data_IF_522454584279
#
_entry.id   IF_522454584279
#
_cell.length_a   1.000
_cell.length_b   1.000
_cell.length_c   1.000
_cell.angle_alpha   90.00
_cell.angle_beta   90.00
_cell.angle_gamma   90.00
#
_symmetry.space_group_name_H-M   'P 1'
#
loop_
_entity.id
_entity.type
_entity.pdbx_description
1 polymer ?
#
# COMPACT_ATOMS: atom_id res chain seq x y z
N UNK A 1 31.66 24.23 -10.26
CA UNK A 1 29.72 23.58 -9.43
C UNK A 1 29.57 22.41 -9.02
N UNK A 2 30.12 21.53 -8.51
CA UNK A 2 29.96 20.53 -8.10
C UNK A 2 29.20 20.28 -7.06
N UNK A 3 27.72 20.02 -7.56
CA UNK A 3 26.86 19.65 -6.54
C UNK A 3 27.55 18.37 -6.03
N UNK A 4 27.33 18.56 -4.09
CA UNK A 4 27.79 17.44 -3.46
C UNK A 4 26.54 16.36 -3.72
N UNK A 5 27.26 15.09 -3.57
CA UNK A 5 26.32 13.82 -4.09
C UNK A 5 25.00 13.89 -2.65
N UNK A 6 23.72 13.99 -3.29
CA UNK A 6 22.91 13.81 -1.87
C UNK A 6 23.21 12.54 -1.53
N UNK A 7 23.17 12.71 0.31
CA UNK A 7 22.58 11.64 0.87
C UNK A 7 22.75 9.94 0.98
N UNK A 8 23.18 9.38 1.03
CA UNK A 8 22.56 7.73 0.58
C UNK A 8 21.63 7.10 1.18
N UNK A 9 21.11 7.95 2.49
CA UNK A 9 19.94 8.06 2.77
C UNK A 9 18.42 8.49 2.40
N UNK A 10 18.41 9.70 1.18
CA UNK A 10 17.66 10.08 0.18
C UNK A 10 17.06 9.44 -0.71
N UNK A 11 17.98 8.71 -1.38
CA UNK A 11 18.01 8.10 -2.56
C UNK A 11 17.14 6.82 -2.08
N UNK A 12 17.27 6.34 -1.05
CA UNK A 12 16.78 5.00 -0.52
C UNK A 12 15.08 4.93 -0.30
N UNK A 13 15.04 6.61 0.25
CA UNK A 13 13.91 7.19 0.85
C UNK A 13 12.72 7.45 -0.84
N UNK A 14 13.24 7.54 -1.73
CA UNK A 14 12.65 8.18 -2.81
C UNK A 14 11.89 6.51 -3.66
N UNK A 15 12.97 5.29 -3.95
CA UNK A 15 12.64 4.34 -4.00
C UNK A 15 11.44 4.13 -3.15
N UNK A 16 11.17 3.82 -2.18
CA UNK A 16 9.89 3.58 -1.44
C UNK A 16 8.50 4.54 -1.28
N UNK A 17 8.80 5.29 -2.56
CA UNK A 17 7.89 5.95 -3.06
C UNK A 17 7.21 5.70 -4.21
N UNK A 18 7.84 4.68 -5.06
CA UNK A 18 7.35 3.88 -6.08
C UNK A 18 6.22 2.77 -6.29
N UNK A 19 6.41 2.17 -5.14
CA UNK A 19 5.26 1.23 -4.30
C UNK A 19 4.27 2.19 -4.03
N UNK A 20 3.78 3.06 -3.51
CA UNK A 20 2.99 3.55 -3.23
C UNK A 20 1.77 4.78 -4.32
N UNK A 21 2.97 5.10 -5.07
CA UNK A 21 2.07 5.94 -6.46
C UNK A 21 2.12 4.53 -7.41
N UNK A 22 2.44 3.26 -7.33
CA UNK A 22 1.74 1.86 -8.39
C UNK A 22 0.51 1.43 -7.75
N UNK A 23 0.86 2.01 -6.28
CA UNK A 23 -1.03 1.33 -5.83
C UNK A 23 -1.91 2.76 -6.19
N UNK A 24 -1.81 3.47 -6.23
CA UNK A 24 -2.17 4.35 -6.48
C UNK A 24 -3.08 4.23 -7.83
N UNK A 25 -1.87 4.42 -8.96
CA UNK A 25 -2.06 4.28 -10.23
C UNK A 25 -3.17 2.91 -10.40
N UNK A 26 -2.36 2.34 -10.23
CA UNK A 26 -3.74 0.83 -10.17
C UNK A 26 -4.99 0.82 -10.36
N UNK A 27 -5.04 1.11 -8.44
CA UNK A 27 -6.52 1.33 -7.88
C UNK A 27 -6.98 2.28 -8.58
N UNK A 28 -6.82 3.49 -8.84
CA UNK A 28 -7.44 4.36 -9.91
C UNK A 28 -8.03 4.37 -11.26
N UNK A 29 -6.86 3.42 -11.86
CA UNK A 29 -7.18 3.08 -13.44
C UNK A 29 -8.17 1.82 -13.64
N UNK A 30 -7.90 0.67 -12.74
CA UNK A 30 -8.59 -0.16 -12.66
C UNK A 30 -9.77 0.18 -11.64
N UNK A 31 -10.26 0.76 -11.36
CA UNK A 31 -11.34 1.47 -10.46
C UNK A 31 -12.96 0.74 -10.87
N UNK A 32 -13.00 1.30 -11.87
CA UNK A 32 -14.36 0.85 -12.58
C UNK A 32 -14.57 -1.16 -13.24
N UNK A 33 -13.51 -1.31 -13.48
CA UNK A 33 -13.27 -2.63 -14.11
C UNK A 33 -13.31 -4.11 -12.97
N UNK A 34 -13.72 -3.65 -11.89
CA UNK A 34 -14.29 -4.99 -10.85
C UNK A 34 -15.51 -4.50 -10.25
N UNK A 35 -16.72 -3.89 -11.08
CA UNK A 35 -17.81 -4.08 -9.98
C UNK A 35 -18.70 -4.69 -9.33
N UNK A 36 -17.80 -6.07 -9.12
CA UNK A 36 -17.82 -7.30 -8.06
C UNK A 36 -17.23 -6.50 -7.08
N UNK A 37 -16.60 -5.62 -6.48
CA UNK A 37 -16.04 -4.98 -5.51
C UNK A 37 -14.64 -3.83 -5.82
N UNK A 38 -15.69 -3.19 -5.59
CA UNK A 38 -15.25 -1.52 -5.23
C UNK A 38 -14.52 -0.97 -4.44
N UNK A 39 -14.64 -1.95 -3.42
CA UNK A 39 -13.20 -1.75 -2.64
C UNK A 39 -12.06 -2.53 -2.36
N UNK A 40 -11.40 -3.29 -3.27
CA UNK A 40 -9.96 -3.37 -3.71
C UNK A 40 -9.35 -2.85 -3.92
N UNK A 41 -9.73 -1.74 -5.36
CA UNK A 41 -9.02 -0.60 -5.53
C UNK A 41 -9.36 0.73 -4.61
N UNK A 42 -10.09 0.95 -4.17
CA UNK A 42 -10.46 1.77 -2.96
C UNK A 42 -9.72 1.46 -1.56
N UNK A 43 -9.33 0.30 -1.49
CA UNK A 43 -8.43 -0.13 -0.81
C UNK A 43 -7.05 0.13 -0.92
N UNK A 44 -6.46 -0.36 -2.48
CA UNK A 44 -5.46 0.33 -2.53
C UNK A 44 -4.66 1.74 -3.29
N UNK A 45 -5.51 2.22 -3.28
CA UNK A 45 -5.46 4.03 -2.76
C UNK A 45 -5.09 4.31 -1.84
N UNK A 46 -6.11 3.76 -0.76
CA UNK A 46 -6.25 4.40 0.61
C UNK A 46 -4.86 4.11 0.94
N UNK A 47 -4.33 2.63 0.74
CA UNK A 47 -3.03 2.04 1.94
C UNK A 47 -1.61 2.88 0.89
N UNK A 48 -2.30 3.23 -0.15
CA UNK A 48 -1.19 3.85 -1.51
C UNK A 48 -0.71 5.26 -0.43
N UNK A 49 -1.59 6.08 -0.80
CA UNK A 49 -1.97 7.97 -0.19
C UNK A 49 -1.44 7.75 1.28
N UNK A 50 -1.98 6.98 2.24
CA UNK A 50 -1.03 6.86 3.90
C UNK A 50 0.23 6.52 3.71
N UNK A 51 0.83 5.39 3.12
CA UNK A 51 2.03 4.59 3.03
C UNK A 51 2.73 6.36 2.55
N UNK A 52 2.06 7.18 1.25
CA UNK A 52 3.17 8.42 0.49
C UNK A 52 3.23 9.13 1.47
N UNK A 53 2.19 9.57 2.89
CA UNK A 53 2.23 10.46 3.39
C UNK A 53 2.95 10.56 4.38
N UNK A 54 3.30 8.78 5.20
CA UNK A 54 4.01 8.84 5.84
C UNK A 54 5.58 8.96 5.40
N UNK A 55 6.11 8.78 3.92
CA UNK A 55 6.96 8.65 3.47
C UNK A 55 7.62 10.32 3.46
N UNK A 56 6.61 10.72 2.99
CA UNK A 56 6.92 12.50 2.89
C UNK A 56 7.15 12.99 3.83
N UNK A 57 6.42 13.21 5.03
CA UNK A 57 6.31 13.33 6.51
C UNK A 57 7.93 13.13 6.65
N UNK A 58 7.89 11.83 6.56
CA UNK A 58 9.40 11.38 7.03
C UNK A 58 10.85 12.04 6.52
N UNK A 59 10.62 12.23 5.13
CA UNK A 59 11.74 12.89 4.80
C UNK A 59 11.71 14.45 4.77
N UNK A 60 10.60 15.14 5.30
CA UNK A 60 10.20 16.32 5.55
C UNK A 60 11.07 16.49 7.06
N UNK A 61 10.73 15.97 7.63
CA UNK A 61 11.19 15.75 9.57
C UNK A 61 12.48 15.77 8.85
N UNK A 62 13.27 14.88 8.22
CA UNK A 62 14.59 14.69 8.32
C UNK A 62 15.53 16.06 7.84
N UNK A 63 14.71 17.05 7.48
CA UNK A 63 15.18 18.21 7.17
C UNK A 63 14.74 19.30 8.21
N UNK A 64 13.50 19.16 8.97
CA UNK A 64 13.62 20.09 10.23
C UNK A 64 13.46 19.11 11.79
N UNK A 65 14.20 19.43 12.49
CA UNK A 65 14.24 19.47 14.07
C UNK A 65 13.23 19.20 14.32
N UNK A 66 12.79 17.66 15.18
CA UNK A 66 11.64 17.80 15.64
C UNK A 66 10.99 18.78 16.86
N UNK A 67 9.55 18.88 17.01
CA UNK A 67 8.89 18.87 18.20
C UNK A 67 7.47 17.88 18.24
N UNK A 68 7.20 17.38 19.62
CA UNK A 68 6.69 16.12 20.07
C UNK A 68 5.45 15.98 19.10
N UNK A 69 4.60 16.49 18.21
CA UNK A 69 3.63 16.23 17.63
C UNK A 69 3.62 15.33 16.09
N UNK A 70 4.25 14.72 15.84
CA UNK A 70 4.55 13.70 14.83
C UNK A 70 4.11 12.36 15.51
N UNK A 71 4.63 12.19 16.86
CA UNK A 71 4.74 11.10 16.82
C UNK A 71 3.23 10.08 17.49
N UNK A 72 2.24 11.24 17.81
CA UNK A 72 0.35 11.12 18.15
C UNK A 72 0.38 10.74 16.33
N UNK A 73 0.17 11.49 15.59
CA UNK A 73 -0.19 11.14 14.13
C UNK A 73 -0.12 10.77 13.43
N UNK A 74 1.47 9.61 14.01
CA UNK A 74 1.78 8.61 13.30
C UNK A 74 1.51 7.36 14.09
N UNK A 75 1.07 7.30 15.64
CA UNK A 75 0.63 6.33 15.70
C UNK A 75 -1.16 6.40 15.48
N UNK A 76 -1.70 6.98 15.21
CA UNK A 76 -3.20 7.12 14.94
C UNK A 76 -3.23 6.45 12.76
N UNK A 77 -2.12 7.44 12.47
CA UNK A 77 -2.10 6.85 11.13
C UNK A 77 -2.06 5.32 11.09
N UNK A 78 -0.42 4.73 11.55
CA UNK A 78 -0.76 3.32 11.98
C UNK A 78 -1.39 2.42 11.98
N UNK A 79 -2.34 3.02 12.80
CA UNK A 79 -3.33 1.90 13.85
C UNK A 79 -4.48 1.77 12.78
N UNK A 80 -4.76 3.34 12.37
CA UNK A 80 -5.74 3.02 10.81
C UNK A 80 -5.69 2.33 9.89
N UNK A 81 -4.29 2.58 9.47
CA UNK A 81 -3.54 1.39 8.43
C UNK A 81 -3.96 0.18 8.51
N UNK A 82 -3.30 -0.20 9.94
CA UNK A 82 -3.57 -1.87 10.41
C UNK A 82 -5.45 -2.20 10.65
N UNK A 83 -5.77 -1.39 10.63
CA UNK A 83 -7.28 -1.97 10.79
C UNK A 83 -7.67 -2.19 9.46
N UNK A 84 -7.27 -1.38 8.43
CA UNK A 84 -7.46 -0.70 7.23
C UNK A 84 -6.93 -2.15 6.39
N UNK A 85 -5.91 -2.31 6.34
CA UNK A 85 -5.05 -3.98 6.46
C UNK A 85 -5.87 -5.26 6.39
N UNK A 86 -6.16 -5.46 7.79
CA UNK A 86 -7.38 -6.19 8.05
C UNK A 86 -8.49 -6.41 7.26
N UNK A 87 -9.36 -4.67 6.93
CA UNK A 87 -10.60 -4.85 6.05
C UNK A 87 -10.28 -5.22 4.50
N UNK A 88 -8.62 -5.45 4.11
CA UNK A 88 -8.20 -5.43 2.85
C UNK A 88 -8.05 -6.73 2.40
N UNK A 89 -7.59 -7.27 3.72
CA UNK A 89 -7.60 -9.11 3.09
C UNK A 89 -9.16 -9.76 3.50
N UNK A 90 -10.01 -9.37 4.06
CA UNK A 90 -11.29 -9.84 4.23
C UNK A 90 -12.07 -8.98 2.67
N UNK A 91 -11.48 -7.96 1.93
CA UNK A 91 -12.09 -7.52 0.50
C UNK A 91 -11.36 -8.84 -0.18
N UNK A 92 -10.26 -8.60 -0.41
CA UNK A 92 -9.36 -9.74 -1.32
C UNK A 92 -9.66 -11.08 -1.29
N UNK A 93 -9.68 -11.76 -0.12
CA UNK A 93 -9.93 -13.33 0.26
C UNK A 93 -11.73 -13.56 0.40
N UNK A 94 -12.52 -12.62 0.09
CA UNK A 94 -14.41 -12.58 -0.06
C UNK A 94 -14.11 -13.04 -1.20
N UNK A 95 -13.86 -12.49 -2.21
CA UNK A 95 -13.20 -13.34 -3.58
C UNK A 95 -12.70 -14.47 -4.04
N UNK A 96 -12.38 -14.99 -3.34
CA UNK A 96 -11.50 -16.10 -4.22
C UNK A 96 -11.89 -17.37 -4.72
N UNK A 97 -11.98 -16.96 -5.78
CA UNK A 97 -12.67 -17.81 -7.15
C UNK A 97 -12.68 -16.22 -8.05
N UNK A 98 -11.91 -15.72 -8.72
CA UNK A 98 -12.36 -14.26 -9.10
C UNK A 98 -12.83 -14.88 -10.68
N UNK A 99 -14.35 -13.99 -10.88
CA UNK A 99 -14.24 -14.76 -12.21
C UNK A 99 -13.69 -13.76 -13.31
N UNK A 100 -12.21 -14.09 -14.49
CA UNK A 100 -11.83 -13.57 -15.31
C UNK A 100 -12.17 -13.07 -16.69
N UNK A 101 -13.55 -13.89 -17.15
CA UNK A 101 -14.33 -13.95 -18.03
C UNK A 101 -15.01 -13.07 -18.40
N UNK A 102 -14.71 -11.51 -18.93
CA UNK A 102 -15.40 -10.54 -19.45
C UNK A 102 -17.17 -11.28 -19.92
N UNK A 103 -17.05 -12.01 -21.10
CA UNK A 103 -17.91 -12.40 -22.14
C UNK A 103 -19.08 -13.48 -21.64
N UNK A 104 -18.87 -13.53 -19.94
CA UNK A 104 -20.01 -15.23 -18.91
C UNK A 104 -20.90 -14.00 -18.08
N UNK A 105 -22.30 -14.32 -19.21
CA UNK A 105 -23.75 -13.93 -19.14
C UNK A 105 -23.73 -14.62 -17.44
N UNK A 106 -22.90 -15.13 -16.85
CA UNK A 106 -23.08 -16.10 -14.99
C UNK A 106 -23.33 -14.42 -14.17
N UNK A 107 -24.22 -14.65 -13.24
CA UNK A 107 -24.57 -13.08 -12.74
C UNK A 107 -23.20 -12.90 -11.16
N UNK A 108 -22.36 -14.12 -11.67
CA UNK A 108 -20.82 -13.44 -10.92
C UNK A 108 -20.07 -12.50 -11.70
N UNK A 109 -19.83 -11.37 -10.44
CA UNK A 109 -19.26 -10.42 -11.26
C UNK A 109 -17.75 -10.70 -11.27
N UNK A 110 -17.27 -9.54 -12.77
CA UNK A 110 -16.38 -9.57 -12.99
C UNK A 110 -15.49 -9.14 -12.40
N UNK A 111 -13.99 -9.11 -11.95
CA UNK A 111 -13.12 -8.29 -12.09
C UNK A 111 -11.66 -8.54 -12.37
N UNK A 112 -11.19 -7.35 -12.72
CA UNK A 112 -9.57 -8.01 -13.71
C UNK A 112 -8.68 -8.44 -12.92
N UNK A 113 -7.78 -9.41 -13.60
CA UNK A 113 -6.71 -9.98 -13.08
C UNK A 113 -6.00 -9.30 -12.40
N UNK A 114 -5.41 -8.45 -13.18
CA UNK A 114 -4.11 -7.96 -12.82
C UNK A 114 -4.47 -6.79 -11.30
N UNK A 115 -5.52 -5.80 -11.14
CA UNK A 115 -5.93 -5.64 -10.04
C UNK A 115 -6.35 -6.48 -8.77
N UNK A 116 -6.62 -7.56 -9.06
CA UNK A 116 -6.59 -8.47 -7.89
C UNK A 116 -5.55 -8.77 -7.97
N UNK A 117 -4.25 -10.00 -8.80
CA UNK A 117 -3.06 -10.14 -8.44
C UNK A 117 -2.60 -9.30 -7.89
N UNK A 118 -2.54 -7.91 -8.16
CA UNK A 118 -1.42 -6.89 -7.36
C UNK A 118 -2.05 -6.51 -6.15
N UNK A 119 -3.27 -6.82 -5.72
CA UNK A 119 -3.45 -6.40 -4.46
C UNK A 119 -3.38 -7.54 -3.62
N UNK A 120 -3.38 -8.82 -3.67
CA UNK A 120 -3.27 -10.04 -3.44
C UNK A 120 -1.41 -10.37 -3.16
N UNK A 121 -0.78 -9.96 -4.32
CA UNK A 121 0.86 -9.41 -4.23
C UNK A 121 1.36 -8.60 -2.85
N UNK A 122 0.99 -7.80 -3.43
CA UNK A 122 1.49 -6.09 -2.48
C UNK A 122 1.07 -6.53 -1.01
N UNK A 123 -0.17 -7.24 -0.60
CA UNK A 123 -0.60 -7.74 0.70
C UNK A 123 0.24 -8.85 1.33
N UNK A 124 0.50 -9.69 0.75
CA UNK A 124 1.77 -11.09 0.74
C UNK A 124 2.76 -10.12 1.13
N UNK A 125 3.50 -9.72 -0.11
CA UNK A 125 4.64 -9.12 0.20
C UNK A 125 5.09 -8.10 2.16
N UNK A 126 3.45 -7.47 2.30
CA UNK A 126 3.24 -6.61 3.41
C UNK A 126 3.39 -7.65 4.78
N UNK A 127 2.87 -9.10 4.76
CA UNK A 127 2.74 -10.05 5.60
C UNK A 127 4.65 -10.57 6.00
N UNK A 128 5.25 -11.03 4.39
CA UNK A 128 7.03 -11.38 4.46
C UNK A 128 7.53 -10.44 5.08
N UNK A 129 7.42 -9.24 4.72
CA UNK A 129 7.99 -8.09 5.43
C UNK A 129 7.78 -7.65 6.97
N UNK A 130 6.63 -7.86 7.70
CA UNK A 130 6.05 -8.09 8.72
C UNK A 130 6.73 -9.16 9.66
N UNK A 131 6.51 -10.37 8.79
CA UNK A 131 7.03 -11.36 9.60
C UNK A 131 8.85 -11.35 9.75
N UNK A 132 9.92 -11.05 8.45
CA UNK A 132 10.88 -10.97 8.38
C UNK A 132 11.08 -9.54 9.97
N UNK A 133 10.69 -8.71 10.10
CA UNK A 133 11.01 -7.52 10.98
C UNK A 133 10.78 -8.01 12.96
N UNK A 134 9.83 -8.94 12.57
CA UNK A 134 9.11 -9.66 13.33
C UNK A 134 10.47 -10.68 14.30
N UNK A 135 11.21 -11.52 13.13
CA UNK A 135 11.94 -12.38 13.66
C UNK A 135 13.90 -11.92 13.81
N UNK A 136 13.53 -10.30 13.34
CA UNK A 136 14.81 -9.38 13.21
C UNK A 136 14.62 -9.13 14.75
N UNK A 137 13.49 -8.18 15.20
CA UNK A 137 13.28 -7.87 16.64
C UNK A 137 13.31 -9.19 17.32
N UNK A 138 13.03 -10.54 17.22
CA UNK A 138 13.13 -11.08 18.38
C UNK A 138 14.75 -12.00 18.47
N UNK A 139 15.15 -12.06 17.23
CA UNK A 139 16.72 -12.18 17.12
C UNK A 139 17.89 -11.58 17.25
N UNK A 140 17.72 -10.14 17.09
CA UNK A 140 18.53 -9.39 17.83
C UNK A 140 18.33 -8.68 19.35
#
# INVERSE_FOLDING_TARGET
MSEPPPPPTACSKILLCVLPIAEIAIGAIYLDDCPRQSYIPIYLIVMGVFSLVLVLLSCLLSTLKPEDRSTTWNSLITCFLFCWFIAGNVWIYSIYKPNFDKNTTNVDPYCDKTLYLFAFWVTTLGYICAGLLFVISCCC
#
